data_IF_354029136624
#
_entry.id   IF_354029136624
#
_cell.length_a   1.000
_cell.length_b   1.000
_cell.length_c   1.000
_cell.angle_alpha   90.00
_cell.angle_beta   90.00
_cell.angle_gamma   90.00
#
_symmetry.space_group_name_H-M   'P 1'
#
loop_
_entity.id
_entity.type
_entity.pdbx_description
1 polymer ?
#
# COMPACT_ATOMS: atom_id res chain seq x y z
N UNK A 1 -11.63 -13.48 -15.21
CA UNK A 1 -10.89 -12.32 -13.62
C UNK A 1 -9.69 -12.64 -12.91
N UNK A 2 -9.27 -13.93 -13.23
CA UNK A 2 -7.65 -14.01 -12.62
C UNK A 2 -6.92 -12.97 -13.16
N UNK A 3 -6.92 -12.45 -14.44
CA UNK A 3 -5.97 -11.10 -15.09
C UNK A 3 -6.22 -10.04 -14.09
N UNK A 4 -7.00 -9.77 -13.70
CA UNK A 4 -7.79 -8.42 -12.83
C UNK A 4 -7.20 -8.35 -11.59
N UNK A 5 -7.32 -9.60 -11.31
CA UNK A 5 -6.71 -10.17 -9.26
C UNK A 5 -5.46 -9.66 -9.76
N UNK A 6 -4.63 -10.34 -9.98
CA UNK A 6 -2.95 -10.12 -10.95
C UNK A 6 -2.65 -9.10 -10.96
N UNK A 7 -3.05 -7.80 -11.42
CA UNK A 7 -3.26 -6.43 -12.08
C UNK A 7 -3.06 -6.02 -10.74
N UNK A 8 -4.21 -6.08 -10.19
CA UNK A 8 -4.87 -5.56 -8.43
C UNK A 8 -3.41 -5.49 -8.04
N UNK A 9 -3.35 -7.12 -7.53
CA UNK A 9 -2.04 -7.18 -6.61
C UNK A 9 -0.60 -6.57 -7.04
N UNK A 10 -0.47 -6.79 -8.36
CA UNK A 10 0.89 -6.04 -9.12
C UNK A 10 0.69 -4.24 -8.24
N UNK A 11 -0.46 -3.64 -9.18
CA UNK A 11 -0.57 -2.48 -8.72
C UNK A 11 -0.70 -1.80 -7.17
N UNK A 12 -0.91 -2.58 -6.19
CA UNK A 12 -0.82 -2.70 -4.61
C UNK A 12 0.65 -2.78 -4.00
N UNK A 13 1.56 -4.21 -4.68
CA UNK A 13 3.09 -3.90 -4.37
C UNK A 13 3.50 -2.88 -5.01
N UNK A 14 3.00 -2.20 -6.45
CA UNK A 14 4.01 -1.53 -7.24
C UNK A 14 3.75 0.28 -6.27
N UNK A 15 2.40 0.29 -6.03
CA UNK A 15 2.46 1.56 -5.68
C UNK A 15 3.20 2.16 -3.88
N UNK A 16 2.99 0.50 -3.43
CA UNK A 16 3.35 0.67 -1.92
C UNK A 16 4.97 0.63 -2.18
N UNK A 17 5.79 -0.47 -2.70
CA UNK A 17 7.34 0.34 -3.24
C UNK A 17 7.57 1.65 -3.97
N UNK A 18 6.41 2.03 -4.59
CA UNK A 18 6.59 3.95 -4.82
C UNK A 18 6.91 4.49 -3.89
N UNK A 19 5.97 4.39 -2.93
CA UNK A 19 5.54 5.00 -1.62
C UNK A 19 6.86 4.93 -0.44
N UNK A 20 7.06 3.69 -0.43
CA UNK A 20 8.62 3.54 0.25
C UNK A 20 9.69 4.29 -0.47
N UNK A 21 9.96 3.73 -1.51
CA UNK A 21 10.97 4.67 -2.64
C UNK A 21 11.02 6.58 -2.02
N UNK A 22 9.66 6.85 -2.60
CA UNK A 22 9.35 8.34 -2.30
C UNK A 22 9.42 8.69 -0.79
N UNK A 23 9.35 7.96 0.05
CA UNK A 23 9.36 8.07 1.78
C UNK A 23 10.90 8.27 2.00
N UNK A 24 11.97 6.76 1.38
CA UNK A 24 13.57 7.34 1.85
C UNK A 24 13.71 8.19 1.10
N UNK A 25 13.41 8.79 0.00
CA UNK A 25 14.18 9.83 -0.74
C UNK A 25 13.85 11.47 -0.08
N UNK A 26 12.39 11.78 0.50
CA UNK A 26 11.97 12.87 1.45
C UNK A 26 13.46 12.38 2.75
N UNK A 27 13.00 11.06 3.19
CA UNK A 27 14.19 11.03 4.77
C UNK A 27 15.55 11.87 4.45
N UNK A 28 15.91 10.99 3.58
CA UNK A 28 17.48 11.25 2.93
C UNK A 28 17.75 12.82 2.97
N UNK A 29 16.47 13.56 2.16
CA UNK A 29 16.68 15.09 1.90
C UNK A 29 16.71 15.66 3.25
N UNK A 30 15.66 15.07 4.18
CA UNK A 30 15.17 16.06 5.48
C UNK A 30 16.39 15.90 6.33
N UNK A 31 17.27 14.68 6.34
CA UNK A 31 18.55 14.44 7.25
C UNK A 31 19.44 15.28 6.69
N UNK A 32 19.57 15.14 5.64
CA UNK A 32 21.16 15.74 5.30
C UNK A 32 20.70 17.14 5.32
N UNK A 33 19.76 18.28 4.78
CA UNK A 33 19.51 19.54 4.98
C UNK A 33 19.52 20.05 6.31
N UNK A 34 18.99 18.90 7.61
CA UNK A 34 18.99 19.23 8.92
C UNK A 34 20.52 19.26 9.45
N UNK A 35 21.51 18.40 8.83
CA UNK A 35 22.93 18.17 9.32
C UNK A 35 23.67 19.19 8.59
N UNK A 36 23.20 20.26 7.90
CA UNK A 36 23.46 21.47 7.53
C UNK A 36 22.42 22.82 7.99
N UNK A 37 21.75 22.78 9.16
CA UNK A 37 21.56 23.72 9.70
C UNK A 37 22.09 23.96 11.28
N UNK A 38 22.60 25.25 11.48
CA UNK A 38 23.69 26.14 12.26
C UNK A 38 22.56 25.77 13.25
N UNK A 39 21.45 25.96 13.27
CA UNK A 39 20.47 26.10 14.51
C UNK A 39 19.56 24.80 14.97
N UNK A 40 20.42 24.28 16.19
CA UNK A 40 20.25 22.79 16.66
C UNK A 40 19.21 22.76 16.88
N UNK A 41 17.94 23.17 17.27
CA UNK A 41 16.80 22.99 17.02
C UNK A 41 16.15 22.24 16.60
N UNK A 42 16.25 23.41 15.23
CA UNK A 42 15.67 23.12 13.76
C UNK A 42 16.22 22.07 13.41
N UNK A 43 17.47 21.94 13.49
CA UNK A 43 18.32 20.42 12.85
C UNK A 43 17.46 19.09 13.40
N UNK A 44 17.19 19.11 15.22
CA UNK A 44 16.79 18.03 15.51
C UNK A 44 15.20 18.07 14.93
N UNK A 45 14.19 19.35 15.24
CA UNK A 45 13.08 19.27 14.40
C UNK A 45 12.82 18.39 13.12
N UNK A 46 13.42 18.74 11.74
CA UNK A 46 13.46 18.82 10.71
C UNK A 46 13.77 16.84 10.78
N UNK A 47 14.66 16.39 11.42
CA UNK A 47 15.15 14.88 11.85
C UNK A 47 14.06 14.32 12.33
N UNK A 48 13.42 14.46 13.21
CA UNK A 48 11.94 14.11 13.85
C UNK A 48 11.09 13.66 12.95
N UNK A 49 10.50 15.28 11.94
CA UNK A 49 9.53 15.17 10.78
C UNK A 49 10.00 13.80 9.95
N UNK A 50 11.20 13.81 9.63
CA UNK A 50 11.84 12.70 8.66
C UNK A 50 11.43 11.35 9.25
N UNK A 51 11.77 11.11 10.32
CA UNK A 51 11.76 9.86 11.67
C UNK A 51 10.16 9.42 11.03
N UNK A 52 9.19 10.62 11.65
CA UNK A 52 7.65 10.40 11.93
C UNK A 52 6.94 9.65 10.37
N UNK A 53 7.28 10.66 8.92
CA UNK A 53 7.04 10.49 7.91
C UNK A 53 7.49 9.20 7.22
N UNK A 54 8.43 8.82 7.74
CA UNK A 54 9.28 7.58 7.20
C UNK A 54 8.12 6.01 8.30
N UNK A 55 8.36 6.14 9.39
CA UNK A 55 7.53 5.64 10.06
C UNK A 55 5.31 5.47 8.95
N UNK A 56 5.27 6.54 9.09
CA UNK A 56 3.71 6.59 8.31
C UNK A 56 3.87 5.84 7.18
N UNK A 57 5.00 6.31 6.49
CA UNK A 57 5.07 5.55 4.90
C UNK A 57 4.89 4.03 4.91
N UNK A 58 5.93 3.83 5.98
CA UNK A 58 6.28 2.11 6.12
C UNK A 58 4.59 1.56 6.90
N UNK A 59 4.23 2.40 7.46
CA UNK A 59 3.11 1.83 8.20
C UNK A 59 1.49 1.43 6.78
N UNK A 60 1.55 2.40 6.14
CA UNK A 60 0.98 2.31 4.84
C UNK A 60 1.22 1.46 3.45
N UNK A 61 2.48 1.44 3.60
CA UNK A 61 3.16 0.76 2.75
C UNK A 61 3.48 -0.67 3.05
N UNK A 62 3.88 -1.39 3.92
CA UNK A 62 3.67 -3.03 4.28
C UNK A 62 2.22 -3.39 4.09
N UNK A 63 1.02 -2.56 4.50
CA UNK A 63 -0.32 -3.52 4.08
C UNK A 63 -0.33 -4.18 2.38
N UNK A 64 0.17 -2.90 1.85
CA UNK A 64 -0.46 -2.99 0.61
C UNK A 64 0.47 -4.16 0.03
N UNK A 65 1.53 -4.34 -0.12
CA UNK A 65 3.07 -5.25 0.28
C UNK A 65 2.10 -6.83 0.35
N UNK A 66 1.81 -6.88 1.53
CA UNK A 66 0.90 -7.80 2.11
C UNK A 66 -0.45 -8.60 1.40
N UNK A 67 -1.01 -7.00 1.14
CA UNK A 67 -2.70 -7.59 0.25
C UNK A 67 -2.03 -8.11 -0.93
N UNK A 68 -1.33 -7.80 -1.79
CA UNK A 68 -0.89 -7.89 -3.05
C UNK A 68 -0.12 -9.11 -3.09
N UNK A 69 0.31 -9.64 -2.32
CA UNK A 69 1.13 -11.39 -2.21
C UNK A 69 0.21 -12.39 -1.63
N UNK A 70 -0.90 -11.74 -0.73
CA UNK A 70 -1.91 -12.30 -0.46
C UNK A 70 -2.85 -12.69 -1.74
N UNK A 71 -2.84 -11.92 -2.63
CA UNK A 71 -4.03 -11.88 -4.34
C UNK A 71 -3.59 -12.73 -4.92
N UNK A 72 -2.07 -12.83 -4.84
CA UNK A 72 -1.39 -13.77 -5.85
C UNK A 72 -1.86 -15.06 -5.61
N UNK A 73 -1.24 -15.18 -3.69
CA UNK A 73 -2.06 -16.63 -3.04
C UNK A 73 -3.54 -16.78 -3.17
N UNK A 74 -4.33 -15.81 -4.12
CA UNK A 74 -5.70 -16.19 -4.13
C UNK A 74 -6.22 -16.44 -2.20
N UNK A 75 -6.11 -15.80 -0.98
CA UNK A 75 -5.85 -15.50 0.21
C UNK A 75 -7.12 -14.73 0.19
N UNK A 76 -8.56 -15.27 0.83
CA UNK A 76 -9.84 -14.02 0.69
C UNK A 76 -9.32 -13.07 2.04
N UNK A 77 -8.38 -13.12 2.87
CA UNK A 77 -8.49 -11.71 3.59
C UNK A 77 -7.25 -10.64 3.02
N UNK A 78 -6.95 -11.48 1.96
CA UNK A 78 -5.95 -10.19 1.57
C UNK A 78 -7.14 -9.40 0.33
N UNK A 79 -8.14 -10.00 -0.35
CA UNK A 79 -9.29 -9.57 -0.80
C UNK A 79 -9.64 -8.17 0.20
N UNK A 80 -10.23 -8.86 1.21
CA UNK A 80 -10.73 -8.28 2.36
C UNK A 80 -9.76 -6.70 2.45
N UNK A 81 -8.88 -7.02 3.12
CA UNK A 81 -7.75 -5.80 3.26
C UNK A 81 -6.98 -5.36 2.31
N UNK A 82 -7.09 -5.46 0.67
CA UNK A 82 -7.08 -4.66 -0.44
C UNK A 82 -8.38 -4.02 -0.96
N UNK A 83 -9.49 -4.36 -0.24
CA UNK A 83 -11.04 -3.49 -0.29
C UNK A 83 -10.58 -2.69 0.76
N UNK A 84 -10.13 -2.11 1.69
CA UNK A 84 -10.01 -1.40 2.59
C UNK A 84 -9.14 -0.89 2.37
N UNK A 85 -7.74 -0.76 1.81
CA UNK A 85 -6.79 0.01 1.36
C UNK A 85 -7.24 0.52 0.18
N UNK A 86 -8.19 0.35 -0.85
CA UNK A 86 -8.86 1.03 -1.86
C UNK A 86 -9.36 2.04 -1.41
N UNK A 87 -10.56 1.93 -0.54
CA UNK A 87 -11.02 3.25 0.26
C UNK A 87 -10.44 4.37 0.37
N UNK A 88 -8.92 3.67 1.28
CA UNK A 88 -8.14 4.57 1.60
C UNK A 88 -7.15 5.37 0.63
N UNK A 89 -7.21 4.50 -0.47
CA UNK A 89 -6.17 5.36 -1.44
C UNK A 89 -6.97 6.32 -2.37
N UNK A 90 -8.45 6.15 -2.48
CA UNK A 90 -9.19 6.91 -3.29
C UNK A 90 -8.86 8.72 -2.92
N UNK A 91 -8.56 8.48 -1.46
CA UNK A 91 -7.88 10.17 -1.04
C UNK A 91 -6.77 10.62 -1.35
N UNK A 92 -5.64 9.50 -2.01
CA UNK A 92 -4.53 9.80 -2.81
C UNK A 92 -4.49 10.25 -4.07
N UNK A 93 -4.94 11.21 -4.16
CA UNK A 93 -4.81 11.94 -5.73
C UNK A 93 -3.56 11.64 -6.32
N UNK A 94 -3.20 11.57 -7.96
CA UNK A 94 -4.32 10.58 -8.53
C UNK A 94 -3.97 9.33 -8.98
N UNK A 95 -2.86 8.91 -8.40
CA UNK A 95 -2.84 7.38 -8.75
C UNK A 95 -3.43 6.42 -7.59
N UNK A 96 -3.34 6.49 -6.53
CA UNK A 96 -4.35 6.12 -5.46
C UNK A 96 -5.56 5.84 -5.91
N UNK A 97 -6.54 7.40 -6.16
CA UNK A 97 -7.48 6.87 -6.51
C UNK A 97 -8.25 6.12 -8.07
N UNK A 98 -7.07 5.94 -8.72
CA UNK A 98 -7.27 5.14 -10.41
C UNK A 98 -7.28 3.99 -9.75
N UNK A 99 -6.22 3.48 -8.80
CA UNK A 99 -5.92 2.12 -8.23
C UNK A 99 -7.10 1.44 -7.24
N UNK A 100 -7.41 2.94 -6.45
CA UNK A 100 -8.69 2.11 -5.57
C UNK A 100 -9.65 1.96 -6.17
N UNK A 101 -10.29 3.06 -6.67
CA UNK A 101 -11.07 2.50 -7.83
C UNK A 101 -11.79 1.20 -8.31
N UNK A 102 -10.12 1.59 -9.31
CA UNK A 102 -10.22 -0.44 -9.90
C UNK A 102 -9.94 -1.48 -9.43
N UNK A 103 -9.32 -1.41 -8.14
CA UNK A 103 -9.30 -2.57 -7.08
C UNK A 103 -10.93 -2.90 -6.41
N UNK A 104 -11.10 -1.92 -6.14
CA UNK A 104 -12.78 -2.25 -5.63
C UNK A 104 -13.56 -2.84 -6.38
N UNK A 105 -13.77 -2.29 -8.24
CA UNK A 105 -14.52 -2.79 -8.94
C UNK A 105 -13.98 -4.00 -9.62
N UNK A 106 -12.73 -4.40 -9.37
CA UNK A 106 -12.33 -5.86 -9.80
C UNK A 106 -12.43 -7.15 -8.78
N UNK A 107 -11.99 -6.68 -7.17
CA UNK A 107 -12.44 -7.47 -6.81
C UNK A 107 -13.97 -7.81 -5.92
N UNK A 108 -14.84 -7.22 -6.46
CA UNK A 108 -16.59 -7.49 -5.66
C UNK A 108 -17.12 -7.99 -6.41
N UNK A 109 -16.44 -8.29 -8.28
CA UNK A 109 -17.32 -8.97 -8.95
C UNK A 109 -17.31 -10.85 -8.25
N UNK A 110 -18.76 -10.70 -8.79
CA UNK A 110 -19.13 -12.28 -7.75
C UNK A 110 -17.86 -13.62 -8.81
N UNK A 111 -17.48 -13.63 -9.95
CA UNK A 111 -16.80 -14.33 -10.37
C UNK A 111 -14.94 -14.26 -9.68
N UNK A 112 -15.04 -13.15 -9.39
CA UNK A 112 -13.86 -13.02 -8.50
C UNK A 112 -13.96 -13.48 -6.91
N UNK A 113 -15.25 -13.08 -6.78
CA UNK A 113 -15.55 -13.75 -4.80
C UNK A 113 -15.23 -15.53 -5.06
N UNK A 114 -15.76 -15.68 -6.11
CA UNK A 114 -15.67 -17.08 -6.39
C UNK A 114 -14.43 -18.13 -6.33
N UNK A 115 -13.24 -17.22 -6.75
CA UNK A 115 -12.12 -17.41 -7.14
C UNK A 115 -10.66 -17.23 -5.66
N UNK A 116 -11.72 -16.91 -4.89
CA UNK A 116 -11.23 -16.87 -3.78
C UNK A 116 -11.98 -17.63 -2.21
N UNK A 117 -12.73 -18.37 -2.49
CA UNK A 117 -14.21 -19.29 -1.94
C UNK A 117 -13.64 -20.62 -2.08
N UNK A 118 -12.35 -21.13 -2.91
CA UNK A 118 -12.49 -22.75 -2.83
C UNK A 118 -11.61 -23.36 -1.92
N UNK A 119 -11.81 -22.86 -0.81
CA UNK A 119 -10.86 -23.59 0.76
C UNK A 119 -11.49 -23.84 1.34
N UNK A 120 -13.06 -23.70 1.34
CA UNK A 120 -13.67 -24.67 2.67
C UNK A 120 -14.99 -25.12 2.50
N UNK A 121 -14.40 -26.41 1.49
CA UNK A 121 -14.99 -27.31 0.98
C UNK A 121 -14.95 -28.97 0.84
N UNK A 122 -13.97 -28.97 1.67
CA UNK A 122 -13.06 -30.43 2.08
C UNK A 122 -13.12 -30.90 3.65
N UNK A 123 -13.90 -31.05 4.41
CA UNK A 123 -13.95 -31.88 5.47
C UNK A 123 -15.33 -32.28 5.54
N UNK A 124 -15.84 -33.82 5.56
CA UNK A 124 -16.90 -34.67 5.78
C UNK A 124 -16.25 -34.97 7.54
#
# INVERSE_FOLDING_TARGET
MEKHINVVAALQIGLSIFNLFIAFLIFTVLKLVGGFVDEPNAGTILSIIADVLAIVFILVSVPGILAGMGLYKRKEWARILTLILSVIEIFSFPFGTAIGIYSIWALIQPETVAAFGNNSSVKE
#
